data_IF_948418491519
#
_entry.id   IF_948418491519
#
_cell.length_a   1.000
_cell.length_b   1.000
_cell.length_c   1.000
_cell.angle_alpha   90.00
_cell.angle_beta   90.00
_cell.angle_gamma   90.00
#
_symmetry.space_group_name_H-M   'P 1'
#
loop_
_entity.id
_entity.type
_entity.pdbx_description
1 polymer ?
#
# COMPACT_ATOMS: atom_id res chain seq x y z
N UNK A 1 -3.84 13.27 16.59
CA UNK A 1 -4.40 11.79 17.16
C UNK A 1 -3.97 10.99 15.96
N UNK A 2 -3.02 9.57 16.42
CA UNK A 2 -2.27 8.94 16.13
C UNK A 2 -2.65 8.21 14.17
N UNK A 3 -2.07 8.30 13.35
CA UNK A 3 -2.56 7.68 12.16
C UNK A 3 -2.11 6.37 12.00
N UNK A 4 -1.21 6.06 12.96
CA UNK A 4 -0.77 4.55 12.89
C UNK A 4 -1.65 3.71 13.55
N UNK A 5 -2.78 4.29 13.87
CA UNK A 5 -3.55 3.29 14.59
C UNK A 5 -4.86 2.82 13.15
N UNK A 6 -4.93 3.12 12.46
CA UNK A 6 -5.66 3.20 11.15
C UNK A 6 -4.81 2.17 9.89
N UNK A 7 -3.59 2.34 9.95
CA UNK A 7 -2.55 1.72 9.07
C UNK A 7 -2.88 0.35 10.13
N UNK A 8 -2.61 0.35 11.33
CA UNK A 8 -2.71 -1.08 11.93
C UNK A 8 -3.89 -1.85 12.15
N UNK A 9 -4.73 -1.17 12.07
CA UNK A 9 -6.40 -1.92 12.08
C UNK A 9 -6.47 -2.42 10.69
N UNK A 10 -6.57 -1.45 9.39
CA UNK A 10 -6.36 -2.66 8.32
C UNK A 10 -5.08 -3.72 8.18
N UNK A 11 -4.36 -3.44 8.39
CA UNK A 11 -2.83 -4.33 8.22
C UNK A 11 -3.41 -5.57 9.28
N UNK A 12 -3.96 -5.59 10.79
CA UNK A 12 -4.60 -6.34 11.52
C UNK A 12 -5.97 -7.00 10.87
N UNK A 13 -6.90 -6.39 10.00
CA UNK A 13 -7.88 -7.32 9.20
C UNK A 13 -7.74 -8.04 8.02
N UNK A 14 -6.42 -7.74 7.56
CA UNK A 14 -5.83 -8.28 6.52
C UNK A 14 -4.89 -9.61 6.80
N UNK A 15 -4.28 -8.90 8.12
CA UNK A 15 -3.57 -10.57 8.75
C UNK A 15 -4.59 -11.81 9.45
N UNK A 16 -5.21 -11.07 10.28
CA UNK A 16 -6.08 -11.92 10.56
C UNK A 16 -6.68 -12.54 10.03
N UNK A 17 -7.18 -12.35 8.84
CA UNK A 17 -7.52 -13.05 7.57
C UNK A 17 -7.00 -14.13 6.87
N UNK A 18 -5.54 -14.42 7.30
CA UNK A 18 -4.01 -14.90 6.16
C UNK A 18 -4.77 -15.78 7.14
N UNK A 19 -4.50 -15.79 8.33
CA UNK A 19 -4.37 -17.55 8.96
C UNK A 19 -5.90 -18.18 8.87
N UNK A 20 -7.03 -17.90 8.66
CA UNK A 20 -8.18 -18.54 8.18
C UNK A 20 -7.61 -19.23 6.84
N UNK A 21 -8.39 -20.52 6.78
CA UNK A 21 -8.29 -21.25 5.39
C UNK A 21 -9.78 -20.81 5.19
N UNK A 22 -10.10 -19.59 4.67
CA UNK A 22 -11.15 -19.83 3.51
C UNK A 22 -11.33 -20.45 2.73
N UNK A 23 -12.47 -21.57 2.85
CA UNK A 23 -13.17 -22.62 2.15
C UNK A 23 -13.96 -21.63 1.40
N UNK A 24 -13.57 -21.30 0.36
CA UNK A 24 -14.28 -20.39 -0.57
C UNK A 24 -15.54 -21.57 -1.71
N UNK A 25 -16.61 -21.30 -0.90
CA UNK A 25 -17.86 -22.94 -1.78
C UNK A 25 -18.71 -21.44 -2.47
N UNK A 26 -19.29 -22.01 -3.06
CA UNK A 26 -19.91 -21.25 -4.37
C UNK A 26 -21.40 -20.15 -3.39
N UNK A 27 -20.42 -18.91 -3.70
CA UNK A 27 -21.62 -17.81 -3.52
C UNK A 27 -22.13 -17.54 -1.63
N UNK A 28 -21.77 -18.57 -1.00
CA UNK A 28 -22.70 -18.21 0.38
C UNK A 28 -21.04 -17.56 1.51
N UNK A 29 -22.14 -16.29 2.18
CA UNK A 29 -21.23 -15.85 3.04
C UNK A 29 -20.31 -16.46 4.35
N UNK A 30 -19.33 -16.41 4.44
CA UNK A 30 -18.56 -17.32 5.68
C UNK A 30 -19.02 -16.53 6.91
N UNK A 31 -19.27 -16.99 7.74
CA UNK A 31 -19.84 -16.01 9.34
C UNK A 31 -19.32 -16.52 10.03
N UNK A 32 -18.45 -16.34 11.18
CA UNK A 32 -18.22 -16.76 12.62
C UNK A 32 -18.82 -15.67 13.85
N UNK A 33 -18.99 -16.23 14.85
CA UNK A 33 -18.93 -15.84 16.33
C UNK A 33 -17.99 -16.11 17.22
N UNK A 34 -17.36 -15.17 17.64
CA UNK A 34 -16.11 -15.49 18.78
C UNK A 34 -17.07 -14.31 19.97
N UNK A 35 -17.90 -15.57 20.98
CA UNK A 35 -18.27 -14.90 22.01
C UNK A 35 -19.27 -13.56 21.75
N UNK A 36 -19.31 -12.30 21.93
CA UNK A 36 -20.50 -11.96 21.78
C UNK A 36 -20.32 -11.01 20.44
N UNK A 37 -19.30 -11.50 20.00
CA UNK A 37 -18.66 -10.15 18.17
C UNK A 37 -18.99 -11.10 16.89
N UNK A 38 -19.42 -10.57 15.86
CA UNK A 38 -19.55 -11.16 14.69
C UNK A 38 -19.01 -10.82 13.40
N UNK A 39 -18.66 -11.86 12.61
CA UNK A 39 -17.90 -11.71 11.69
C UNK A 39 -18.39 -12.40 10.27
N UNK A 40 -18.54 -11.44 9.26
CA UNK A 40 -18.51 -12.15 8.17
C UNK A 40 -17.93 -11.69 7.03
N UNK A 41 -17.90 -12.24 5.71
CA UNK A 41 -17.01 -12.09 4.65
C UNK A 41 -18.14 -12.96 3.10
N UNK A 42 -18.67 -11.89 2.19
CA UNK A 42 -19.49 -13.03 1.09
C UNK A 42 -19.75 -11.69 0.39
N UNK A 43 -20.10 -12.39 -0.78
CA UNK A 43 -20.59 -11.44 -2.04
C UNK A 43 -21.93 -10.13 -1.83
N UNK A 44 -22.64 -11.39 -1.06
CA UNK A 44 -23.86 -10.41 -0.44
C UNK A 44 -23.99 -10.70 0.92
N UNK A 45 -23.99 -9.45 1.74
CA UNK A 45 -24.35 -9.83 2.86
C UNK A 45 -25.54 -9.16 3.61
N UNK A 46 -26.41 -9.46 4.01
CA UNK A 46 -27.32 -8.85 5.17
C UNK A 46 -27.65 -9.30 6.26
N UNK A 47 -27.32 -8.35 7.59
CA UNK A 47 -27.05 -8.58 8.63
C UNK A 47 -28.80 -7.64 8.81
N UNK A 48 -29.11 -8.64 9.87
CA UNK A 48 -30.85 -8.24 10.30
C UNK A 48 -31.16 -9.14 11.56
N UNK A 49 -30.42 -9.80 12.13
CA UNK A 49 -30.54 -10.14 13.65
C UNK A 49 -29.72 -9.08 14.16
N UNK A 50 -29.96 -9.06 15.43
CA UNK A 50 -28.90 -8.21 16.34
C UNK A 50 -27.77 -8.38 17.34
N UNK A 51 -26.60 -8.04 17.02
CA UNK A 51 -25.17 -8.12 17.74
C UNK A 51 -25.10 -7.47 19.02
N UNK A 52 -24.23 -8.57 19.88
CA UNK A 52 -24.98 -7.76 21.01
C UNK A 52 -23.18 -7.69 21.60
N UNK A 53 -21.80 -7.95 20.58
CA UNK A 53 -20.70 -7.16 20.46
C UNK A 53 -20.70 -6.38 19.41
N UNK A 54 -19.37 -6.71 18.72
CA UNK A 54 -18.47 -5.91 17.58
C UNK A 54 -19.24 -6.44 16.68
N UNK A 55 -19.19 -5.86 15.19
CA UNK A 55 -19.38 -6.09 14.23
C UNK A 55 -18.62 -6.09 12.84
N UNK A 56 -17.61 -7.04 12.35
CA UNK A 56 -17.11 -6.90 11.27
C UNK A 56 -16.89 -7.42 10.13
N UNK A 57 -18.00 -6.94 9.25
CA UNK A 57 -18.18 -7.19 7.88
C UNK A 57 -17.45 -6.86 6.69
N UNK A 58 -16.79 -7.54 5.65
CA UNK A 58 -16.37 -7.28 4.27
C UNK A 58 -17.46 -7.76 3.39
N UNK A 59 -17.83 -7.08 1.88
CA UNK A 59 -18.32 -7.58 0.84
C UNK A 59 -18.34 -7.42 -0.17
N UNK A 60 -18.89 -7.73 -1.61
CA UNK A 60 -20.05 -6.92 -2.30
C UNK A 60 -20.33 -6.30 -2.18
N UNK A 61 -22.04 -6.23 -1.66
CA UNK A 61 -22.93 -5.79 -1.00
C UNK A 61 -23.24 -5.79 0.39
N UNK A 62 -23.13 -5.26 1.21
CA UNK A 62 -23.23 -5.31 2.36
C UNK A 62 -24.27 -4.19 2.99
N UNK A 63 -25.45 -5.07 3.81
CA UNK A 63 -26.37 -4.31 3.96
C UNK A 63 -26.52 -4.54 5.81
N UNK A 64 -26.80 -3.65 6.77
CA UNK A 64 -26.55 -3.77 8.03
C UNK A 64 -28.33 -2.70 8.19
N UNK A 65 -29.30 -3.75 8.78
CA UNK A 65 -30.82 -3.05 9.31
C UNK A 65 -31.08 -3.58 10.76
N UNK A 66 -29.96 -3.80 11.58
CA UNK A 66 -30.06 -4.83 13.10
C UNK A 66 -29.67 -3.36 13.70
N UNK A 67 -29.61 -3.63 15.43
CA UNK A 67 -28.99 -3.22 16.09
C UNK A 67 -27.46 -4.08 16.04
N UNK A 68 -26.40 -3.17 16.63
CA UNK A 68 -24.75 -3.73 16.88
C UNK A 68 -24.79 -2.99 17.91
N UNK A 69 -24.40 -3.66 19.11
CA UNK A 69 -24.21 -3.18 20.35
C UNK A 69 -22.78 -2.37 20.89
N UNK A 70 -21.72 -2.37 20.08
CA UNK A 70 -20.60 -2.41 20.23
C UNK A 70 -20.43 -1.84 18.71
N UNK A 71 -19.01 -1.79 18.69
CA UNK A 71 -18.00 -1.12 17.10
C UNK A 71 -18.95 -2.04 16.02
N UNK A 72 -19.31 -1.31 14.97
CA UNK A 72 -19.13 -1.49 13.72
C UNK A 72 -18.20 -0.98 12.28
N UNK A 73 -17.38 -2.04 12.13
CA UNK A 73 -16.70 -1.77 11.19
C UNK A 73 -16.90 -2.78 9.79
N UNK A 74 -17.46 -2.20 9.16
CA UNK A 74 -17.82 -2.66 7.51
C UNK A 74 -16.70 -2.20 6.07
N UNK A 75 -17.26 -3.27 5.29
CA UNK A 75 -16.28 -2.50 4.09
C UNK A 75 -16.56 -3.45 2.78
N UNK A 76 -17.15 -2.66 1.75
CA UNK A 76 -17.48 -3.42 0.17
C UNK A 76 -17.63 -2.34 -0.62
N UNK A 77 -18.34 -2.97 -1.67
CA UNK A 77 -18.70 -2.10 -2.92
C UNK A 77 -19.35 -1.18 -2.77
N UNK A 78 -20.50 -1.72 -2.18
CA UNK A 78 -21.71 -0.90 -1.96
C UNK A 78 -21.79 -1.04 -0.03
N UNK A 79 -22.19 -0.17 0.66
CA UNK A 79 -22.52 -0.28 1.59
C UNK A 79 -23.89 0.52 2.10
N UNK A 80 -24.65 0.09 2.87
CA UNK A 80 -25.71 0.48 3.40
C UNK A 80 -26.39 -0.17 4.83
N UNK A 81 -25.93 1.42 5.85
CA UNK A 81 -26.01 1.15 7.05
C UNK A 81 -27.16 1.87 7.86
N UNK A 82 -28.10 1.21 8.32
CA UNK A 82 -29.26 1.20 8.95
C UNK A 82 -29.34 0.57 10.66
N UNK A 83 -30.29 0.70 11.09
CA UNK A 83 -30.53 0.39 12.83
C UNK A 83 -29.26 1.36 13.49
N UNK A 84 -29.14 0.74 14.80
CA UNK A 84 -28.74 1.81 15.64
C UNK A 84 -27.28 0.75 16.13
N UNK A 85 -26.36 1.67 16.05
CA UNK A 85 -25.04 1.27 16.72
C UNK A 85 -24.54 1.72 17.63
N UNK A 86 -24.10 0.78 18.89
CA UNK A 86 -24.03 1.73 20.37
C UNK A 86 -22.46 2.01 20.52
N UNK A 87 -21.70 1.94 19.78
CA UNK A 87 -20.28 2.33 19.96
C UNK A 87 -20.25 3.28 18.74
N UNK A 88 -18.72 2.96 18.18
CA UNK A 88 -18.20 3.52 17.20
C UNK A 88 -18.28 2.83 15.63
N UNK A 89 -18.59 3.78 14.65
CA UNK A 89 -18.98 3.49 13.41
C UNK A 89 -17.94 3.35 12.09
N UNK A 90 -17.06 2.41 11.81
CA UNK A 90 -15.78 2.68 10.55
C UNK A 90 -16.74 1.96 9.37
N UNK A 91 -16.65 3.15 8.17
CA UNK A 91 -17.59 2.09 7.10
C UNK A 91 -16.51 2.56 5.92
N UNK A 92 -16.55 1.65 4.67
CA UNK A 92 -15.62 2.53 3.94
C UNK A 92 -16.20 0.99 2.58
N UNK A 93 -16.36 2.11 1.38
CA UNK A 93 -16.99 1.36 0.07
C UNK A 93 -16.76 2.06 -0.84
N UNK A 94 -17.22 1.76 -2.17
CA UNK A 94 -17.29 2.63 -3.32
C UNK A 94 -18.81 3.33 -3.13
N UNK A 95 -19.51 2.87 -2.97
CA UNK A 95 -21.01 3.57 -2.42
C UNK A 95 -21.30 3.35 -0.97
N UNK A 96 -21.48 4.78 -0.07
CA UNK A 96 -21.56 4.35 0.96
C UNK A 96 -22.69 5.58 1.28
N UNK A 97 -24.00 4.58 1.88
CA UNK A 97 -25.32 5.24 2.51
C UNK A 97 -25.06 4.76 4.15
N UNK A 98 -25.51 6.22 4.84
CA UNK A 98 -26.06 6.04 6.28
C UNK A 98 -27.18 6.21 6.47
N UNK A 99 -28.21 5.77 6.74
CA UNK A 99 -29.55 5.97 7.92
C UNK A 99 -29.88 5.42 9.06
N UNK A 100 -28.40 5.56 10.35
CA UNK A 100 -28.52 5.00 11.43
C UNK A 100 -28.27 5.93 12.72
N UNK A 101 -28.67 5.78 13.98
CA UNK A 101 -28.12 6.21 15.16
C UNK A 101 -26.77 5.93 15.85
N UNK A 102 -26.11 6.32 15.85
CA UNK A 102 -24.65 5.93 15.93
C UNK A 102 -24.47 6.64 17.38
N UNK A 103 -24.05 5.99 18.75
CA UNK A 103 -23.79 6.51 19.76
C UNK A 103 -22.87 6.92 19.93
N UNK A 104 -21.65 6.35 19.08
CA UNK A 104 -20.53 6.63 19.44
C UNK A 104 -19.90 7.76 18.47
N UNK A 105 -18.55 7.49 18.03
CA UNK A 105 -18.05 8.66 16.16
C UNK A 105 -18.30 7.65 14.89
N UNK A 106 -18.84 8.56 14.07
CA UNK A 106 -18.59 7.89 12.59
C UNK A 106 -17.43 8.28 11.92
N UNK A 107 -17.25 7.14 11.07
CA UNK A 107 -15.56 7.42 10.53
C UNK A 107 -16.20 6.90 9.09
N UNK A 108 -16.89 7.94 7.61
CA UNK A 108 -16.67 7.21 6.97
C UNK A 108 -16.15 7.28 5.73
N UNK A 109 -16.00 6.44 4.57
CA UNK A 109 -14.95 6.50 3.65
C UNK A 109 -15.78 6.34 2.00
N UNK A 110 -15.36 7.30 0.75
CA UNK A 110 -16.47 6.15 -0.07
C UNK A 110 -16.07 7.00 -1.53
N UNK A 111 -16.49 6.48 -2.46
CA UNK A 111 -16.26 7.02 -3.36
C UNK A 111 -17.50 8.14 -3.54
N UNK A 112 -18.52 7.41 -3.45
CA UNK A 112 -19.63 8.16 -3.30
C UNK A 112 -20.31 7.95 -1.55
N UNK A 113 -20.40 8.93 -0.58
CA UNK A 113 -21.09 8.96 0.59
C UNK A 113 -22.16 10.00 0.77
N UNK A 114 -23.32 9.22 1.37
CA UNK A 114 -24.53 9.80 1.49
C UNK A 114 -25.10 9.80 2.94
N UNK A 115 -25.01 10.73 3.95
CA UNK A 115 -25.60 10.06 4.92
C UNK A 115 -27.05 11.10 5.38
N UNK A 116 -28.10 10.22 5.10
CA UNK A 116 -29.64 10.42 4.87
C UNK A 116 -29.86 11.19 6.27
N UNK A 117 -31.18 12.02 6.15
CA UNK A 117 -31.87 12.50 7.32
C UNK A 117 -32.31 12.01 8.55
N UNK A 118 -32.61 10.47 8.62
CA UNK A 118 -32.57 9.64 9.59
C UNK A 118 -31.39 9.55 10.48
N UNK A 119 -30.20 10.08 10.04
CA UNK A 119 -28.90 9.81 10.72
C UNK A 119 -28.99 10.34 12.18
N UNK A 120 -28.70 9.82 13.12
CA UNK A 120 -27.94 10.64 14.34
C UNK A 120 -26.60 10.33 15.02
N UNK A 121 -25.50 11.27 14.56
CA UNK A 121 -24.57 10.65 15.50
C UNK A 121 -24.22 11.57 16.59
N UNK A 122 -24.23 10.93 17.44
CA UNK A 122 -23.73 11.52 18.86
C UNK A 122 -22.39 11.75 19.46
N UNK A 123 -21.66 11.64 18.70
CA UNK A 123 -20.60 12.22 18.61
C UNK A 123 -19.82 12.78 17.68
N UNK A 124 -18.46 12.48 16.86
CA UNK A 124 -18.14 13.30 16.02
C UNK A 124 -18.25 12.18 14.51
N UNK A 125 -18.54 13.00 13.34
CA UNK A 125 -18.69 12.54 12.01
C UNK A 125 -17.52 13.01 11.19
N UNK A 126 -16.98 12.13 10.38
CA UNK A 126 -15.69 12.30 9.35
C UNK A 126 -15.95 11.49 8.06
N UNK A 127 -16.24 12.73 7.20
CA UNK A 127 -16.94 12.06 5.88
C UNK A 127 -15.64 12.06 4.82
N UNK A 128 -15.10 10.89 4.03
CA UNK A 128 -14.56 11.62 3.18
C UNK A 128 -14.88 10.55 1.93
N UNK A 129 -14.96 11.21 1.04
CA UNK A 129 -15.04 11.51 -0.49
C UNK A 129 -14.94 11.45 -1.59
N UNK A 130 -15.78 11.18 -3.08
CA UNK A 130 -15.39 12.07 -4.31
C UNK A 130 -16.34 12.77 -3.94
N UNK A 131 -17.76 12.63 -3.99
CA UNK A 131 -19.08 12.96 -3.64
C UNK A 131 -19.73 12.82 -1.92
N UNK A 132 -19.47 13.89 -1.47
CA UNK A 132 -20.31 13.85 -0.22
C UNK A 132 -21.58 14.53 0.17
N UNK A 133 -22.39 13.83 0.69
CA UNK A 133 -23.91 14.76 0.88
C UNK A 133 -24.16 14.47 2.71
N UNK A 134 -24.68 15.33 3.28
CA UNK A 134 -24.55 15.25 4.37
C UNK A 134 -26.15 16.00 4.86
N UNK A 135 -27.19 15.10 5.41
CA UNK A 135 -28.37 15.76 6.01
C UNK A 135 -28.91 14.99 6.87
N UNK A 136 -27.85 14.83 7.77
CA UNK A 136 -28.08 14.13 9.02
C UNK A 136 -28.13 14.98 10.30
N UNK A 137 -27.99 14.53 11.74
CA UNK A 137 -27.46 15.55 12.88
C UNK A 137 -26.01 14.90 13.73
N UNK A 138 -25.34 15.41 13.87
CA UNK A 138 -24.28 15.36 14.65
C UNK A 138 -24.14 15.94 15.67
N UNK A 139 -23.64 15.52 17.05
CA UNK A 139 -24.03 16.54 18.20
C UNK A 139 -22.27 17.50 18.39
N UNK A 140 -21.38 16.58 17.68
CA UNK A 140 -20.53 16.95 17.85
C UNK A 140 -19.79 17.74 16.54
N UNK A 141 -18.76 17.95 16.25
CA UNK A 141 -17.65 18.29 15.06
C UNK A 141 -18.13 17.07 13.97
N UNK A 142 -18.31 18.11 12.91
CA UNK A 142 -18.30 17.48 10.88
C UNK A 142 -17.18 17.96 10.44
N UNK A 143 -16.24 16.71 10.52
CA UNK A 143 -15.03 16.99 9.48
C UNK A 143 -15.58 16.04 7.72
N UNK A 144 -15.58 17.12 6.58
CA UNK A 144 -15.62 16.49 5.52
C UNK A 144 -15.00 16.99 4.64
N UNK A 145 -14.77 15.93 3.55
CA UNK A 145 -13.70 15.97 2.69
C UNK A 145 -13.37 15.18 1.19
N UNK A 146 -13.53 15.67 0.38
CA UNK A 146 -14.04 15.22 -1.03
C UNK A 146 -14.01 16.25 -2.28
N UNK A 147 -14.35 15.99 -3.62
CA UNK A 147 -14.10 16.87 -4.72
C UNK A 147 -15.45 17.75 -4.45
N UNK A 148 -16.65 17.78 -4.12
CA UNK A 148 -17.83 18.40 -4.03
C UNK A 148 -18.67 17.33 -2.79
N UNK A 149 -18.66 18.94 -1.57
CA UNK A 149 -19.55 18.70 -0.39
C UNK A 149 -20.61 19.26 -0.38
N UNK A 150 -21.75 18.57 -0.21
CA UNK A 150 -23.44 19.36 0.30
C UNK A 150 -23.38 18.90 1.55
N UNK A 151 -23.56 20.14 2.51
CA UNK A 151 -23.96 20.22 4.06
C UNK A 151 -25.69 20.96 4.12
N UNK A 152 -26.49 19.95 4.07
CA UNK A 152 -28.12 20.29 4.54
C UNK A 152 -28.45 19.82 5.63
N UNK A 153 -27.79 18.71 6.66
CA UNK A 153 -28.26 18.42 8.05
C UNK A 153 -27.66 19.78 9.51
N UNK A 154 -27.41 18.81 10.39
CA UNK A 154 -27.47 19.61 11.54
C UNK A 154 -26.06 19.47 12.26
N UNK A 155 -25.37 20.22 12.39
CA UNK A 155 -24.11 20.12 13.08
C UNK A 155 -23.88 20.85 14.34
N UNK A 156 -24.23 20.19 15.36
CA UNK A 156 -24.13 20.86 16.91
C UNK A 156 -22.83 21.95 17.20
N UNK A 157 -21.83 21.14 16.89
CA UNK A 157 -19.91 21.77 17.01
C UNK A 157 -19.72 22.72 15.72
N UNK A 158 -18.07 22.55 15.63
CA UNK A 158 -17.62 23.25 14.58
C UNK A 158 -18.12 22.49 13.32
N UNK A 159 -18.53 23.11 11.70
CA UNK A 159 -17.75 22.29 10.61
C UNK A 159 -16.86 22.14 10.08
N UNK A 160 -15.78 21.71 9.83
CA UNK A 160 -14.47 21.79 8.47
C UNK A 160 -14.43 20.91 7.57
N UNK A 161 -14.56 21.69 6.31
CA UNK A 161 -14.89 21.17 4.94
C UNK A 161 -13.66 21.53 4.59
N UNK A 162 -12.81 20.65 3.55
CA UNK A 162 -12.15 20.29 2.49
C UNK A 162 -12.56 20.06 1.23
N UNK A 163 -12.92 20.52 0.23
CA UNK A 163 -13.26 20.56 -0.67
C UNK A 163 -13.28 21.30 -1.88
N UNK A 164 -13.01 20.92 -3.38
CA UNK A 164 -13.12 21.77 -4.19
C UNK A 164 -14.43 22.84 -4.47
N UNK A 165 -15.88 22.39 -3.98
CA UNK A 165 -16.95 22.58 -4.25
C UNK A 165 -17.85 22.31 -3.13
N UNK A 166 -17.95 23.37 -2.40
CA UNK A 166 -19.00 23.12 -0.99
C UNK A 166 -20.71 23.86 -1.01
N UNK A 167 -21.60 22.92 -0.99
CA UNK A 167 -22.59 23.49 -1.29
C UNK A 167 -22.97 23.61 0.81
N UNK A 168 -23.93 24.31 0.55
CA UNK A 168 -24.37 24.45 2.12
C UNK A 168 -26.11 25.01 1.69
N UNK A 169 -26.49 23.43 1.99
CA UNK A 169 -28.37 23.93 1.61
C UNK A 169 -29.49 24.70 2.55
N UNK A 170 -30.11 25.05 2.28
CA UNK A 170 -31.41 26.09 3.10
C UNK A 170 -31.75 24.93 4.47
N UNK A 171 -31.54 24.01 4.58
CA UNK A 171 -31.96 23.76 5.96
C UNK A 171 -30.89 23.30 7.05
N UNK A 172 -29.52 23.31 6.18
CA UNK A 172 -28.25 23.22 7.45
C UNK A 172 -28.39 24.36 8.03
N UNK A 173 -28.22 23.60 9.48
CA UNK A 173 -27.92 24.57 11.06
C UNK A 173 -26.49 24.42 11.84
N UNK A 174 -25.87 24.93 11.66
CA UNK A 174 -24.15 24.64 12.59
C UNK A 174 -24.35 25.56 13.76
N UNK A 175 -24.12 24.92 14.47
CA UNK A 175 -24.09 25.52 16.04
C UNK A 175 -22.78 26.42 16.57
N UNK A 176 -21.65 25.92 15.78
CA UNK A 176 -20.32 26.54 15.47
C UNK A 176 -19.75 26.99 14.70
N UNK A 177 -18.43 27.14 14.46
CA UNK A 177 -17.74 27.62 13.15
C UNK A 177 -18.22 26.74 11.87
N UNK A 178 -17.96 27.33 10.84
CA UNK A 178 -17.85 26.76 9.79
C UNK A 178 -17.05 27.18 9.18
N UNK A 179 -15.57 26.38 9.01
CA UNK A 179 -14.24 26.25 8.18
C UNK A 179 -14.14 25.75 7.55
N UNK A 180 -13.87 26.40 6.07
CA UNK A 180 -14.20 26.13 4.74
C UNK A 180 -12.82 26.44 3.86
N UNK A 181 -11.96 24.54 3.65
CA UNK A 181 -10.66 25.10 3.01
C UNK A 181 -11.63 24.83 1.15
N UNK A 182 -11.03 25.95 0.19
CA UNK A 182 -11.61 25.52 -0.97
C UNK A 182 -11.02 26.31 -2.11
N UNK A 183 -10.77 25.80 -2.99
CA UNK A 183 -10.34 27.09 -4.49
C UNK A 183 -11.45 28.18 -4.85
N UNK A 184 -12.68 27.79 -4.84
CA UNK A 184 -14.08 28.82 -4.87
C UNK A 184 -14.57 28.89 -3.32
N UNK A 185 -15.07 29.88 -3.57
CA UNK A 185 -16.00 30.00 -2.26
C UNK A 185 -17.48 29.48 -2.32
N UNK A 186 -17.51 29.03 -1.12
CA UNK A 186 -18.82 27.88 -0.98
C UNK A 186 -20.33 28.64 -0.90
N UNK A 187 -20.95 27.99 -1.54
CA UNK A 187 -22.47 28.48 -2.18
C UNK A 187 -23.25 28.38 -0.73
N UNK A 188 -23.70 29.37 -0.20
CA UNK A 188 -24.57 29.03 0.94
C UNK A 188 -26.15 29.33 0.90
N UNK A 189 -26.84 28.47 0.57
CA UNK A 189 -28.29 29.03 0.53
C UNK A 189 -29.22 29.89 1.68
N UNK A 190 -29.96 30.59 1.22
CA UNK A 190 -30.85 31.35 1.82
C UNK A 190 -31.58 30.51 3.13
N UNK A 191 -31.33 31.04 4.26
CA UNK A 191 -31.99 29.87 4.84
C UNK A 191 -31.19 29.02 6.10
N UNK A 192 -29.76 28.61 5.63
CA UNK A 192 -29.34 28.17 6.32
C UNK A 192 -28.41 28.96 7.44
N UNK A 193 -28.58 28.22 8.37
CA UNK A 193 -28.32 29.04 9.97
C UNK A 193 -26.67 28.75 10.50
N UNK A 194 -26.02 29.61 9.87
CA UNK A 194 -24.33 29.40 10.94
C UNK A 194 -23.77 30.16 12.09
N UNK A 195 -23.97 29.81 13.10
CA UNK A 195 -24.05 30.33 14.42
C UNK A 195 -22.60 30.91 14.76
N UNK A 196 -22.05 30.31 14.57
CA UNK A 196 -20.26 30.83 14.67
C UNK A 196 -19.55 31.70 13.48
N UNK A 197 -20.52 31.78 12.41
CA UNK A 197 -19.92 32.64 11.04
C UNK A 197 -19.16 31.67 10.13
N UNK A 198 -18.87 31.98 9.53
CA UNK A 198 -17.81 30.92 8.20
C UNK A 198 -16.42 31.94 8.21
N UNK A 199 -15.21 30.87 8.21
CA UNK A 199 -14.24 31.69 8.05
C UNK A 199 -14.19 30.81 6.49
N UNK A 200 -13.30 31.39 5.54
CA UNK A 200 -12.91 30.88 4.29
C UNK A 200 -11.43 30.82 4.29
N UNK A 201 -10.71 30.00 3.80
CA UNK A 201 -9.66 30.16 3.53
C UNK A 201 -9.45 29.16 1.87
N UNK A 202 -9.07 30.48 1.25
CA UNK A 202 -8.14 29.61 -0.65
C UNK A 202 -7.30 29.25 -0.60
N UNK A 203 -7.74 27.98 -0.81
CA UNK A 203 -6.72 26.51 -0.43
C UNK A 203 -6.78 25.92 -2.08
N UNK A 204 -5.76 25.98 -2.52
CA UNK A 204 -5.75 24.67 -3.88
C UNK A 204 -6.15 23.11 -3.41
N UNK A 205 -6.21 22.46 -4.27
CA UNK A 205 -6.90 21.48 -3.74
C UNK A 205 -5.76 20.04 -3.73
N UNK A 206 -4.19 20.29 -4.04
CA UNK A 206 -3.19 19.67 -4.32
C UNK A 206 -2.41 19.63 -2.91
N UNK A 207 -2.62 20.46 -1.70
CA UNK A 207 -2.10 20.74 -0.15
C UNK A 207 -2.76 19.85 0.18
N UNK A 208 -4.13 19.81 0.48
CA UNK A 208 -4.80 19.09 1.50
C UNK A 208 -4.88 17.66 0.99
N UNK A 209 -4.68 17.01 0.34
CA UNK A 209 -3.76 15.57 0.29
C UNK A 209 -2.65 15.34 0.15
N UNK A 210 -1.73 16.52 0.25
CA UNK A 210 -0.22 16.07 0.19
C UNK A 210 0.11 15.87 1.55
N UNK A 211 -0.57 16.61 2.74
CA UNK A 211 -0.03 16.49 4.70
C UNK A 211 -0.58 14.95 4.54
N UNK A 212 -1.45 14.90 4.21
CA UNK A 212 -2.25 13.54 4.37
C UNK A 212 -1.38 11.97 4.14
N UNK A 213 -1.20 12.43 2.86
CA UNK A 213 -0.66 11.45 1.59
C UNK A 213 1.38 11.04 1.95
N UNK A 214 1.07 12.52 2.36
CA UNK A 214 2.81 12.50 2.62
C UNK A 214 3.01 11.42 4.47
N UNK A 215 2.24 11.64 4.85
CA UNK A 215 2.53 10.93 6.41
C UNK A 215 2.24 9.25 5.67
N UNK A 216 0.84 9.06 5.12
CA UNK A 216 0.86 7.35 4.44
C UNK A 216 1.76 7.21 3.17
N UNK A 217 2.03 8.07 2.61
CA UNK A 217 3.33 8.03 1.86
C UNK A 217 4.46 7.67 2.71
N UNK A 218 5.09 8.01 3.75
CA UNK A 218 6.13 8.04 4.14
C UNK A 218 6.03 6.62 5.02
N UNK A 219 4.88 6.52 5.53
CA UNK A 219 4.68 5.15 6.48
C UNK A 219 4.71 4.00 5.23
N UNK A 220 4.49 4.13 3.99
CA UNK A 220 3.83 2.96 2.64
C UNK A 220 5.15 2.96 2.46
N UNK A 221 6.29 3.85 2.03
CA UNK A 221 7.74 3.94 1.92
C UNK A 221 8.53 3.39 2.75
N UNK A 222 8.26 3.53 4.29
CA UNK A 222 9.13 3.00 4.93
C UNK A 222 8.49 1.65 5.47
N UNK A 223 7.91 1.17 5.39
CA UNK A 223 6.93 -0.45 5.04
C UNK A 223 7.39 -1.12 3.88
N UNK A 224 7.15 -0.61 3.12
CA UNK A 224 7.78 -0.66 1.58
C UNK A 224 8.96 -1.02 1.39
N UNK A 225 9.70 -0.21 1.80
CA UNK A 225 11.33 -0.36 1.60
C UNK A 225 12.18 -1.52 2.70
N UNK A 226 11.45 -1.38 4.16
CA UNK A 226 11.97 -2.62 4.76
C UNK A 226 11.80 -4.21 4.24
N UNK A 227 10.33 -3.93 3.98
CA UNK A 227 9.29 -5.53 3.04
C UNK A 227 10.70 -5.63 1.95
N UNK A 228 11.13 -4.53 1.08
CA UNK A 228 11.98 -4.64 -0.23
C UNK A 228 12.78 -5.28 0.22
N UNK A 229 13.73 -5.08 0.90
CA UNK A 229 15.14 -5.21 1.63
C UNK A 229 15.35 -6.41 2.58
N UNK A 230 14.30 -6.60 3.16
CA UNK A 230 13.94 -8.40 3.63
C UNK A 230 13.78 -9.62 2.57
N UNK A 231 13.03 -8.95 1.31
CA UNK A 231 13.24 -9.81 -0.19
C UNK A 231 14.06 -10.28 -0.24
N UNK A 232 14.94 -8.75 -0.60
CA UNK A 232 16.24 -8.89 -1.60
C UNK A 232 17.16 -9.58 -0.87
N UNK A 233 16.87 -9.95 0.86
CA UNK A 233 18.22 -10.16 2.03
C UNK A 233 17.87 -12.45 1.23
N UNK A 234 16.00 -12.27 1.52
CA UNK A 234 15.73 -13.63 1.76
C UNK A 234 16.23 -14.27 -0.07
N UNK A 235 16.00 -13.44 -0.96
CA UNK A 235 16.46 -14.06 -2.24
C UNK A 235 17.80 -14.30 -2.72
N UNK A 236 18.35 -13.30 -2.26
CA UNK A 236 20.41 -13.52 -2.05
C UNK A 236 20.39 -14.32 -0.90
N UNK A 237 20.47 -14.86 -0.15
CA UNK A 237 20.41 -15.81 0.66
C UNK A 237 20.09 -17.56 0.03
N UNK A 238 18.73 -17.13 -0.75
CA UNK A 238 18.24 -18.40 -1.16
C UNK A 238 19.27 -18.40 -2.39
N UNK A 239 19.99 -17.70 -3.14
CA UNK A 239 20.76 -17.24 -4.22
C UNK A 239 22.20 -18.23 -3.58
N UNK A 240 22.63 -18.30 -2.78
CA UNK A 240 23.93 -18.34 -2.27
C UNK A 240 23.92 -20.07 -1.76
N UNK A 241 22.46 -20.71 -1.45
CA UNK A 241 22.15 -21.83 -1.33
C UNK A 241 21.96 -22.83 -2.28
N UNK A 242 21.15 -22.00 -3.20
CA UNK A 242 20.67 -23.12 -4.18
C UNK A 242 22.10 -23.37 -5.18
N UNK A 243 22.65 -22.38 -5.39
CA UNK A 243 24.11 -21.57 -6.48
C UNK A 243 25.63 -21.43 -5.93
N UNK A 244 25.70 -22.14 -4.74
CA UNK A 244 26.69 -21.83 -4.02
C UNK A 244 27.89 -21.90 -4.62
N UNK A 245 28.29 -22.84 -5.74
CA UNK A 245 29.94 -22.78 -6.74
C UNK A 245 29.06 -21.06 -7.69
N UNK A 246 28.22 -20.96 -8.17
CA UNK A 246 27.71 -20.27 -9.17
C UNK A 246 28.31 -18.93 -8.61
N UNK A 247 27.45 -18.40 -7.46
CA UNK A 247 27.63 -17.13 -6.87
C UNK A 247 29.19 -16.77 -6.47
N UNK A 248 30.08 -17.54 -5.87
CA UNK A 248 31.33 -17.80 -5.34
C UNK A 248 32.18 -16.87 -6.69
N UNK A 249 32.07 -17.82 -7.26
CA UNK A 249 32.32 -17.75 -8.73
C UNK A 249 32.73 -16.51 -9.38
N UNK A 250 31.29 -16.49 -9.77
CA UNK A 250 30.84 -14.95 -10.45
C UNK A 250 31.49 -14.01 -9.37
N UNK A 251 31.20 -13.94 -8.40
CA UNK A 251 31.72 -13.47 -7.50
C UNK A 251 33.29 -12.52 -7.46
N UNK A 252 34.13 -13.67 -7.30
CA UNK A 252 35.47 -13.76 -7.93
C UNK A 252 35.81 -13.33 -9.39
N UNK A 253 34.84 -13.49 -10.50
CA UNK A 253 34.99 -12.97 -11.95
C UNK A 253 35.01 -11.29 -11.98
N UNK A 254 33.80 -10.60 -10.74
CA UNK A 254 34.27 -9.55 -10.96
C UNK A 254 35.90 -8.70 -10.77
N UNK A 255 36.15 -9.47 -9.50
CA UNK A 255 37.39 -8.86 -9.57
C UNK A 255 38.34 -9.32 -10.37
N UNK A 256 38.45 -10.20 -10.95
CA UNK A 256 39.64 -10.96 -11.99
C UNK A 256 39.96 -9.98 -13.53
N UNK A 257 38.40 -9.96 -14.13
CA UNK A 257 38.48 -9.45 -15.43
C UNK A 257 36.96 -8.32 -15.15
N UNK A 258 37.37 -6.94 -14.50
CA UNK A 258 36.14 -5.90 -14.60
C UNK A 258 36.16 -5.74 -15.79
N UNK A 259 36.85 -5.09 -16.81
CA UNK A 259 36.36 -4.53 -17.87
C UNK A 259 35.67 -5.51 -18.80
N UNK A 260 36.11 -6.98 -18.54
CA UNK A 260 35.53 -7.43 -19.55
C UNK A 260 33.76 -7.74 -19.45
N UNK A 261 33.99 -8.02 -17.78
CA UNK A 261 32.39 -8.08 -17.30
C UNK A 261 31.78 -6.67 -17.44
N UNK A 262 32.38 -5.48 -17.68
CA UNK A 262 31.14 -4.47 -17.63
C UNK A 262 30.95 -4.67 -19.32
N UNK A 263 31.81 -4.82 -20.10
CA UNK A 263 31.59 -4.87 -21.72
C UNK A 263 30.58 -5.45 -21.90
N UNK A 264 30.77 -6.98 -21.47
CA UNK A 264 29.52 -7.72 -21.82
C UNK A 264 28.24 -7.71 -21.21
N UNK A 265 28.57 -7.11 -19.48
CA UNK A 265 27.22 -6.66 -18.89
C UNK A 265 26.57 -5.41 -19.46
N UNK A 266 27.54 -4.78 -20.35
CA UNK A 266 26.51 -3.39 -21.11
C UNK A 266 25.80 -4.07 -22.32
N UNK A 267 26.24 -5.15 -23.61
CA UNK A 267 26.02 -6.04 -24.41
C UNK A 267 24.72 -6.64 -24.01
N UNK A 268 24.24 -7.54 -22.85
CA UNK A 268 23.72 -8.14 -22.37
C UNK A 268 22.08 -7.07 -21.78
N UNK A 269 22.63 -6.04 -21.19
CA UNK A 269 21.35 -4.89 -20.80
C UNK A 269 21.17 -4.42 -21.98
N UNK A 270 21.31 -4.34 -22.99
CA UNK A 270 21.09 -3.53 -24.07
C UNK A 270 20.33 -4.46 -24.95
N UNK A 271 21.20 -5.48 -25.28
CA UNK A 271 21.00 -6.16 -26.49
C UNK A 271 19.74 -7.21 -25.89
N UNK A 272 19.42 -7.86 -24.66
CA UNK A 272 18.02 -8.42 -24.27
C UNK A 272 16.70 -7.97 -24.42
N UNK A 273 16.75 -6.64 -24.20
CA UNK A 273 15.82 -5.61 -24.14
C UNK A 273 15.28 -5.46 -26.15
N UNK A 274 16.73 -5.40 -26.54
CA UNK A 274 16.03 -5.30 -27.92
C UNK A 274 15.78 -6.20 -28.31
N UNK A 275 15.83 -7.38 -28.15
CA UNK A 275 15.83 -8.78 -28.92
C UNK A 275 14.38 -8.93 -28.24
N UNK A 276 14.01 -8.73 -27.32
CA UNK A 276 12.48 -8.54 -26.39
C UNK A 276 11.42 -8.00 -27.33
N UNK A 277 12.13 -6.86 -28.11
CA UNK A 277 11.11 -5.93 -28.68
C UNK A 277 10.55 -6.17 -30.03
N UNK A 278 11.95 -6.79 -30.52
CA UNK A 278 12.40 -7.67 -31.93
C UNK A 278 11.49 -8.49 -31.60
N UNK A 279 11.06 -9.58 -30.59
CA UNK A 279 9.87 -11.08 -30.41
C UNK A 279 8.15 -10.31 -30.46
N UNK A 280 8.40 -9.56 -29.94
CA UNK A 280 7.03 -8.84 -29.98
C UNK A 280 6.35 -8.02 -30.76
N UNK A 281 7.16 -8.24 -31.81
CA UNK A 281 6.75 -7.65 -33.57
C UNK A 281 6.43 -9.14 -34.07
N UNK A 282 6.53 -10.16 -33.55
CA UNK A 282 5.97 -11.95 -34.23
C UNK A 282 5.21 -12.16 -33.28
N UNK A 283 4.08 -12.82 -33.85
CA UNK A 283 3.57 -13.34 -32.77
C UNK A 283 3.47 -14.96 -31.89
N UNK A 284 4.32 -15.47 -32.96
CA UNK A 284 5.29 -16.39 -32.22
C UNK A 284 6.20 -15.92 -31.05
N UNK A 285 6.71 -14.84 -30.98
CA UNK A 285 7.75 -14.19 -30.85
C UNK A 285 7.10 -13.52 -28.86
N UNK A 286 6.07 -13.25 -29.31
CA UNK A 286 4.89 -12.80 -27.93
C UNK A 286 5.16 -13.83 -26.81
N UNK A 287 4.80 -15.34 -26.93
CA UNK A 287 4.89 -16.22 -25.79
C UNK A 287 6.61 -16.06 -25.26
N UNK A 288 7.58 -16.09 -26.32
CA UNK A 288 8.83 -15.86 -26.19
C UNK A 288 9.23 -14.68 -25.16
N UNK A 289 9.10 -13.76 -25.45
CA UNK A 289 9.09 -12.49 -24.96
C UNK A 289 8.69 -12.20 -23.53
N UNK A 290 7.64 -12.96 -23.05
CA UNK A 290 7.29 -13.20 -21.81
C UNK A 290 7.72 -13.87 -21.05
N UNK A 291 8.47 -15.12 -21.69
CA UNK A 291 9.59 -15.45 -21.20
C UNK A 291 10.56 -15.09 -20.61
N UNK A 292 11.04 -14.18 -21.87
CA UNK A 292 12.49 -13.34 -21.58
C UNK A 292 12.44 -12.38 -20.67
N UNK A 293 11.83 -11.75 -20.75
CA UNK A 293 11.59 -10.49 -19.78
C UNK A 293 11.50 -11.04 -18.05
N UNK A 294 10.57 -11.26 -17.32
CA UNK A 294 11.36 -12.20 -16.02
C UNK A 294 12.36 -12.80 -16.12
N UNK A 295 12.82 -13.59 -16.68
CA UNK A 295 14.37 -14.41 -17.12
C UNK A 295 15.34 -13.26 -16.99
N UNK A 296 15.06 -12.12 -17.61
CA UNK A 296 16.18 -10.95 -17.58
C UNK A 296 15.83 -9.73 -16.19
N UNK A 297 14.72 -9.72 -15.65
CA UNK A 297 14.68 -9.17 -14.41
C UNK A 297 15.35 -9.57 -13.20
N UNK A 298 15.31 -11.49 -12.94
CA UNK A 298 15.86 -11.97 -12.42
C UNK A 298 17.61 -11.76 -12.86
N UNK A 299 17.67 -12.06 -13.87
CA UNK A 299 19.63 -11.48 -14.09
C UNK A 299 20.05 -10.12 -13.95
N UNK A 300 19.03 -9.07 -14.05
CA UNK A 300 19.41 -7.88 -13.15
C UNK A 300 19.48 -8.08 -11.78
N UNK A 301 18.98 -9.17 -11.35
CA UNK A 301 18.75 -8.89 -9.58
C UNK A 301 19.93 -9.95 -9.13
N UNK A 302 19.94 -11.02 -10.00
CA UNK A 302 21.29 -11.88 -9.57
C UNK A 302 22.50 -10.87 -9.95
N UNK A 303 22.71 -10.07 -10.83
CA UNK A 303 23.87 -9.20 -11.40
C UNK A 303 23.84 -8.12 -10.27
N UNK A 304 23.05 -7.65 -9.17
CA UNK A 304 23.30 -7.19 -8.37
C UNK A 304 23.44 -7.51 -6.87
N UNK A 305 23.21 -8.68 -7.05
CA UNK A 305 23.64 -9.54 -5.78
C UNK A 305 24.89 -10.06 -5.56
N UNK A 306 25.36 -10.12 -6.77
CA UNK A 306 26.59 -10.54 -7.20
C UNK A 306 27.59 -9.99 -6.96
N UNK A 307 27.39 -8.51 -7.28
CA UNK A 307 28.31 -7.20 -6.52
C UNK A 307 28.29 -7.13 -5.44
N UNK A 308 27.42 -7.27 -4.47
CA UNK A 308 26.94 -6.83 -2.98
C UNK A 308 28.02 -8.50 -2.24
N UNK A 309 27.92 -10.05 -2.71
CA UNK A 309 28.75 -10.83 -2.44
C UNK A 309 30.01 -10.69 -2.90
N UNK A 310 30.68 -10.07 -4.07
CA UNK A 310 31.93 -9.52 -3.95
C UNK A 310 32.45 -8.52 -3.23
N UNK A 311 31.92 -7.30 -2.80
CA UNK A 311 32.15 -6.46 -1.94
C UNK A 311 32.16 -6.99 -0.27
N UNK A 312 31.11 -8.34 -0.26
CA UNK A 312 31.01 -8.43 1.17
C UNK A 312 32.44 -9.68 1.54
N UNK A 313 32.65 -10.54 0.62
CA UNK A 313 33.60 -11.21 0.69
C UNK A 313 35.11 -10.91 0.33
N UNK A 314 35.35 -9.43 0.07
CA UNK A 314 36.49 -8.45 -0.11
C UNK A 314 36.94 -8.17 0.91
N UNK A 315 35.41 -7.19 1.94
CA UNK A 315 35.55 -6.84 2.92
C UNK A 315 35.51 -7.46 4.26
N UNK A 316 35.26 -9.18 4.05
CA UNK A 316 35.22 -10.01 4.74
C UNK A 316 36.73 -11.07 4.99
N UNK A 317 37.76 -10.85 3.61
CA UNK A 317 38.87 -11.24 3.86
C UNK A 317 39.83 -10.14 3.93
N UNK A 318 39.47 -8.98 4.41
CA UNK A 318 40.09 -7.89 5.10
C UNK A 318 40.07 -7.80 5.95
N UNK A 319 39.09 -8.02 6.81
CA UNK A 319 39.06 -8.40 8.33
C UNK A 319 39.37 -9.15 9.11
N UNK A 320 38.94 -10.47 8.56
CA UNK A 320 40.01 -11.51 8.67
C UNK A 320 40.73 -12.39 7.84
N UNK A 321 41.57 -12.46 7.60
CA UNK A 321 42.55 -13.23 6.71
C UNK A 321 43.33 -14.09 7.00
N UNK A 322 42.90 -14.94 8.40
CA UNK A 322 43.29 -15.83 9.04
C UNK A 322 42.52 -16.92 9.56
N UNK A 323 40.62 -16.83 8.96
CA UNK A 323 39.63 -17.58 9.41
C UNK A 323 38.98 -18.22 8.07
N UNK A 324 38.63 -19.15 7.87
CA UNK A 324 37.75 -19.54 7.08
C UNK A 324 36.36 -19.23 7.26
N UNK A 325 35.58 -18.40 6.31
CA UNK A 325 34.22 -17.83 7.01
C UNK A 325 33.50 -18.91 7.08
N UNK A 326 32.43 -18.95 7.92
CA UNK A 326 31.50 -19.21 8.68
C UNK A 326 30.22 -18.88 7.51
N UNK A 327 29.08 -19.49 7.23
CA UNK A 327 28.52 -18.99 6.60
C UNK A 327 26.88 -17.91 7.26
N UNK A 328 27.56 -18.35 8.57
CA UNK A 328 26.96 -16.69 8.93
C UNK A 328 27.77 -15.20 9.25
N UNK A 329 29.02 -15.68 9.02
CA UNK A 329 29.59 -14.55 8.45
C UNK A 329 29.56 -14.05 6.86
N UNK A 330 29.68 -15.06 6.41
CA UNK A 330 29.03 -14.79 5.14
C UNK A 330 27.60 -13.70 5.03
N UNK A 331 26.58 -14.41 5.17
CA UNK A 331 25.59 -13.83 4.98
C UNK A 331 25.48 -11.79 6.25
N UNK A 332 26.12 -11.39 7.24
CA UNK A 332 26.36 -10.56 7.45
C UNK A 332 27.67 -9.59 6.89
N UNK A 333 28.23 -9.73 5.97
CA UNK A 333 28.92 -9.05 5.02
C UNK A 333 28.22 -8.98 3.74
N UNK A 334 26.87 -10.02 3.42
CA UNK A 334 26.40 -9.38 2.51
C UNK A 334 25.38 -8.24 2.87
N UNK A 335 24.35 -9.22 4.11
CA UNK A 335 24.14 -7.85 4.59
C UNK A 335 24.72 -6.26 4.76
N UNK A 336 26.07 -6.31 5.27
CA UNK A 336 26.53 -5.08 5.12
C UNK A 336 26.89 -4.38 3.57
N UNK A 337 26.85 -5.65 2.83
CA UNK A 337 27.45 -5.01 1.60
C UNK A 337 26.51 -4.43 0.92
N UNK A 338 25.19 -5.14 1.13
CA UNK A 338 23.55 -4.58 0.71
C UNK A 338 23.36 -3.21 1.40
N UNK A 339 23.54 -3.27 2.71
CA UNK A 339 23.58 -1.42 3.06
C UNK A 339 23.94 -0.65 2.76
N UNK A 340 25.48 -0.73 2.79
CA UNK A 340 26.64 -0.09 1.50
C UNK A 340 26.24 0.13 0.48
N UNK A 341 26.02 -0.30 -0.61
CA UNK A 341 25.84 0.07 -1.57
C UNK A 341 24.15 0.52 -1.76
N UNK A 342 23.57 0.28 -0.38
CA UNK A 342 22.09 1.45 -0.52
C UNK A 342 22.34 2.50 -0.35
N UNK A 343 23.21 3.06 0.80
CA UNK A 343 23.26 4.13 0.93
C UNK A 343 24.30 5.10 0.20
N UNK A 344 25.32 4.30 -1.01
CA UNK A 344 26.06 4.80 -1.40
C UNK A 344 24.97 5.29 -3.20
N UNK A 345 24.06 4.59 -2.97
CA UNK A 345 22.40 4.63 -4.12
C UNK A 345 22.22 5.79 -3.81
N UNK A 346 22.13 6.34 -2.54
CA UNK A 346 21.47 7.62 -2.39
C UNK A 346 21.97 8.92 -2.29
N UNK A 347 23.11 9.15 -2.77
CA UNK A 347 24.04 10.06 -3.04
C UNK A 347 23.39 10.89 -4.41
N UNK A 348 22.99 11.92 -3.98
CA UNK A 348 22.72 12.60 -5.27
C UNK A 348 23.65 13.06 -6.57
N UNK A 349 23.21 12.58 -7.70
CA UNK A 349 24.27 12.74 -9.09
C UNK A 349 25.00 11.63 -9.07
N UNK A 350 25.31 10.82 -7.91
CA UNK A 350 26.73 9.61 -8.43
C UNK A 350 26.05 8.25 -7.57
N UNK A 351 24.25 8.03 -7.43
CA UNK A 351 24.30 6.77 -6.71
C UNK A 351 23.78 5.94 -7.98
N UNK A 352 23.31 6.99 -8.99
CA UNK A 352 22.67 6.45 -9.74
C UNK A 352 23.97 6.03 -10.93
N UNK A 353 24.79 6.34 -11.12
CA UNK A 353 26.56 6.25 -11.72
C UNK A 353 26.60 4.92 -11.34
N UNK A 354 26.71 4.60 -9.34
CA UNK A 354 26.70 3.82 -8.96
C UNK A 354 25.88 2.34 -9.40
N UNK A 355 24.93 2.40 -9.05
CA UNK A 355 24.00 1.56 -9.29
C UNK A 355 24.17 0.67 -10.58
N UNK A 356 24.46 1.67 -11.62
CA UNK A 356 24.36 1.60 -13.22
C UNK A 356 25.54 0.64 -13.48
N UNK A 357 26.62 0.94 -12.57
CA UNK A 357 28.02 0.76 -12.63
C UNK A 357 28.26 -1.09 -12.41
N UNK A 358 27.54 -1.00 -11.14
CA UNK A 358 27.46 -2.01 -10.06
C UNK A 358 26.26 -3.27 -11.05
N UNK A 359 25.48 -3.13 -11.73
CA UNK A 359 24.64 -3.76 -11.67
C UNK A 359 25.35 -4.22 -13.54
N UNK A 360 25.83 -3.55 -14.14
CA UNK A 360 26.43 -3.62 -15.46
C UNK A 360 27.92 -5.08 -15.51
N UNK A 361 28.58 -4.42 -14.27
CA UNK A 361 29.77 -5.29 -13.98
C UNK A 361 29.00 -6.72 -13.12
N UNK A 362 28.33 -6.59 -12.78
CA UNK A 362 27.33 -8.05 -11.94
C UNK A 362 26.74 -8.84 -13.20
N UNK A 363 25.89 -8.70 -13.82
CA UNK A 363 25.42 -9.22 -15.30
C UNK A 363 26.63 -9.33 -15.66
N UNK A 364 27.50 -9.06 -16.22
CA UNK A 364 28.62 -9.70 -16.94
C UNK A 364 29.95 -10.31 -16.64
N UNK A 365 29.62 -10.66 -15.16
CA UNK A 365 30.24 -11.61 -14.35
C UNK A 365 29.68 -12.85 -14.55
N UNK A 366 28.52 -13.39 -14.18
CA UNK A 366 27.38 -14.08 -14.34
C UNK A 366 27.62 -14.50 -16.24
N UNK A 367 27.43 -14.05 -17.05
CA UNK A 367 27.38 -14.47 -18.08
C UNK A 367 28.99 -14.89 -18.36
N UNK A 368 29.62 -14.49 -18.01
CA UNK A 368 31.07 -14.75 -18.01
C UNK A 368 31.45 -16.18 -17.75
N UNK A 369 31.22 -16.02 -16.30
CA UNK A 369 31.23 -17.48 -15.87
C UNK A 369 29.90 -18.64 -16.40
N UNK A 370 29.19 -18.53 -16.49
CA UNK A 370 28.29 -19.57 -17.35
C UNK A 370 28.57 -19.81 -18.46
N UNK A 371 29.29 -18.57 -19.15
CA UNK A 371 29.67 -19.26 -20.57
C UNK A 371 31.77 -19.68 -20.40
N UNK A 372 31.84 -19.65 -19.28
CA UNK A 372 33.49 -20.50 -18.90
C UNK A 372 33.01 -21.76 -17.94
N UNK A 373 31.84 -22.12 -17.98
CA UNK A 373 32.07 -23.32 -17.22
C UNK A 373 31.41 -24.35 -18.59
N UNK A 374 30.99 -23.85 -19.65
CA UNK A 374 30.18 -24.26 -20.66
C UNK A 374 31.14 -24.52 -21.38
N UNK A 375 32.07 -23.79 -21.79
CA UNK A 375 33.79 -24.18 -22.64
C UNK A 375 34.11 -25.81 -21.73
N UNK A 376 34.26 -25.89 -20.55
CA UNK A 376 34.95 -26.58 -19.37
C UNK A 376 34.62 -28.24 -19.45
N UNK A 377 33.16 -28.08 -19.64
CA UNK A 377 32.20 -29.29 -20.10
C UNK A 377 32.93 -30.11 -21.03
N UNK A 378 32.33 -29.15 -22.46
CA UNK A 378 32.61 -29.73 -23.68
C UNK A 378 34.33 -29.84 -24.10
N UNK A 379 35.35 -29.59 -23.27
CA UNK A 379 36.77 -30.13 -23.13
C UNK A 379 36.90 -31.09 -22.39
N UNK A 380 36.10 -31.61 -21.38
CA UNK A 380 35.84 -32.63 -20.53
C UNK A 380 35.59 -33.95 -21.17
N UNK A 381 34.40 -33.26 -22.50
CA UNK A 381 34.20 -34.34 -22.72
C UNK A 381 34.58 -34.95 -24.22
N UNK A 382 35.33 -34.45 -24.68
CA UNK A 382 36.30 -34.37 -26.03
C UNK A 382 37.58 -35.47 -25.60
#
# INVERSE_FOLDING_TARGET
>A
MRPAAYAAACLAIGLGLAGCKFRYDDGEAVTRQFGADYFAAGGMLNLTDAIAGDAFLAGGHVTIASEVRGDLVVAGGEVSVGGSIGDDLYAAGGNVKLDAIVTGNARIAGGDVAVGPATVVAGALSLTGGHVEFDGDTHDYLQASGAKVRLNGVVHGDAEVHAEEVEVGPDARIGGRLIVYSSTQPTIAPGAVITGGTEFHEATPDRFFDEERASVRAVAHGVGSVLWFVGVLIASALFLFVLPELSSRAAAAVGRTPLKSLALGLAVFIGVPVIAVLLLITVIGIPLALLLVPLYLLLLFLGWVTVALFIGQRALALLRPSSPPTTAWRLLALLAALVLLSLLARIPHIGGWVRFVALLVGIGALVWQAWSDRDSVLRAAV
#
